data_IF_847009407153
#
_entry.id   IF_847009407153
#
_cell.length_a   1.000
_cell.length_b   1.000
_cell.length_c   1.000
_cell.angle_alpha   90.00
_cell.angle_beta   90.00
_cell.angle_gamma   90.00
#
_symmetry.space_group_name_H-M   'P 1'
#
loop_
_entity.id
_entity.type
_entity.pdbx_description
1 polymer ?
#
# COMPACT_ATOMS: atom_id res chain seq x y z
N UNK A 1 -9.74 11.73 -5.51
CA UNK A 1 -8.45 11.08 -4.53
C UNK A 1 -7.21 11.61 -6.03
N UNK A 2 -6.09 11.77 -5.19
CA UNK A 2 -4.88 12.32 -5.67
C UNK A 2 -4.12 11.05 -5.83
N UNK A 3 -3.67 10.18 -7.02
CA UNK A 3 -3.42 8.99 -7.09
C UNK A 3 -2.36 8.93 -8.07
N UNK A 4 -1.05 9.66 -7.97
CA UNK A 4 0.27 9.11 -8.68
C UNK A 4 1.00 8.79 -7.37
N UNK A 5 1.44 7.75 -7.29
CA UNK A 5 2.41 6.97 -6.47
C UNK A 5 3.73 6.97 -6.64
N UNK A 6 4.47 7.08 -6.18
CA UNK A 6 6.23 7.11 -5.99
C UNK A 6 6.50 6.02 -6.17
N UNK A 7 8.10 5.19 -7.20
CA UNK A 7 7.84 3.71 -6.68
C UNK A 7 8.26 2.96 -5.76
N UNK A 8 8.52 3.55 -4.85
CA UNK A 8 8.61 3.52 -2.76
C UNK A 8 7.21 3.52 -2.26
N UNK A 9 6.49 3.88 -2.85
CA UNK A 9 5.40 3.69 -2.20
C UNK A 9 4.36 3.05 -3.07
N UNK A 10 4.55 2.79 -4.25
CA UNK A 10 4.34 1.30 -4.86
C UNK A 10 4.40 -0.03 -4.17
N UNK A 11 5.52 0.37 -3.82
CA UNK A 11 6.31 -1.19 -2.91
C UNK A 11 5.71 -0.76 -1.55
N UNK A 12 5.73 0.07 -0.97
CA UNK A 12 4.58 -0.06 0.34
C UNK A 12 3.31 -0.83 -0.05
N UNK A 13 2.69 -0.65 -0.66
CA UNK A 13 1.40 -0.49 -0.86
C UNK A 13 1.32 -2.36 -1.18
N UNK A 14 2.36 -2.96 -2.50
CA UNK A 14 2.66 -4.05 -2.63
C UNK A 14 3.08 -4.75 -1.38
N UNK A 15 3.98 -4.14 -0.73
CA UNK A 15 4.47 -5.56 0.76
C UNK A 15 2.36 -5.65 1.28
N UNK A 16 1.93 -4.95 1.65
CA UNK A 16 0.63 -4.70 2.18
C UNK A 16 -0.12 -5.76 1.83
N UNK A 17 -0.57 -5.89 0.27
CA UNK A 17 -1.22 -6.52 -0.63
C UNK A 17 -0.79 -7.71 -0.89
N UNK A 18 0.92 -8.09 -0.41
CA UNK A 18 1.17 -9.50 -0.57
C UNK A 18 1.05 -10.19 0.77
N UNK A 19 0.66 -9.67 2.12
CA UNK A 19 -0.08 -10.13 3.54
C UNK A 19 1.16 -9.42 3.96
N UNK A 20 1.67 -8.70 4.23
CA UNK A 20 2.54 -8.32 5.03
C UNK A 20 1.76 -7.23 6.14
N UNK A 21 1.98 -7.68 7.52
CA UNK A 21 1.49 -6.76 8.10
C UNK A 21 2.10 -5.27 8.65
N UNK A 22 1.99 -4.53 8.53
CA UNK A 22 2.39 -3.03 9.06
C UNK A 22 2.04 -2.89 10.72
N UNK A 23 4.02 -3.19 11.61
CA UNK A 23 3.61 -2.88 12.97
C UNK A 23 4.78 -1.68 13.16
N UNK A 24 4.46 -1.38 14.72
CA UNK A 24 5.30 0.16 14.62
C UNK A 24 6.26 -0.97 16.16
N UNK A 25 7.06 -0.37 16.33
CA UNK A 25 8.31 -1.11 17.35
C UNK A 25 9.25 0.11 17.79
N UNK A 26 8.75 0.34 18.45
CA UNK A 26 9.08 1.66 19.12
C UNK A 26 8.85 2.87 18.46
N UNK A 27 10.03 3.79 17.71
CA UNK A 27 9.54 5.18 17.04
C UNK A 27 9.77 4.29 15.57
N UNK A 28 9.87 3.13 15.30
CA UNK A 28 10.24 2.58 13.83
C UNK A 28 9.24 1.90 13.02
N UNK A 29 8.55 2.20 12.24
CA UNK A 29 7.62 0.78 11.13
C UNK A 29 8.10 0.18 10.44
N UNK A 30 7.56 -0.80 10.48
CA UNK A 30 7.77 -2.22 9.76
C UNK A 30 7.00 -2.92 9.03
N UNK A 31 7.09 -3.54 7.97
CA UNK A 31 6.54 -4.21 7.50
C UNK A 31 6.64 -5.75 7.79
N UNK A 32 6.02 -6.59 8.46
CA UNK A 32 6.60 -8.10 8.70
C UNK A 32 5.39 -9.07 8.23
N UNK A 33 6.09 -10.31 7.70
CA UNK A 33 5.58 -11.39 6.95
C UNK A 33 6.42 -12.47 7.16
N UNK A 34 5.72 -13.02 8.02
CA UNK A 34 7.13 -14.40 8.59
C UNK A 34 8.39 -14.31 9.36
N UNK A 35 8.76 -14.43 8.96
CA UNK A 35 10.69 -13.93 9.37
C UNK A 35 11.05 -12.64 8.47
N UNK A 36 10.14 -12.54 7.13
CA UNK A 36 11.03 -11.31 6.41
C UNK A 36 10.10 -9.67 7.11
N UNK A 37 10.90 -9.08 7.61
CA UNK A 37 10.79 -7.70 7.95
C UNK A 37 11.79 -6.39 6.85
N UNK A 38 10.66 -5.48 6.99
CA UNK A 38 11.03 -4.17 5.83
C UNK A 38 11.08 -3.40 6.81
N UNK A 39 11.99 -2.12 6.93
CA UNK A 39 11.44 -1.08 7.88
C UNK A 39 11.30 0.35 6.32
N UNK A 40 10.39 0.72 7.12
CA UNK A 40 9.59 2.06 6.57
C UNK A 40 9.54 2.88 7.24
N UNK A 41 9.85 4.61 6.50
CA UNK A 41 9.89 5.74 7.45
C UNK A 41 8.58 6.03 7.82
N UNK A 42 8.56 6.98 8.65
CA UNK A 42 7.22 7.45 8.92
C UNK A 42 6.77 8.22 8.03
N UNK A 43 7.62 9.18 7.17
CA UNK A 43 6.89 10.28 6.28
C UNK A 43 6.40 9.43 5.07
N UNK A 44 6.73 7.89 4.90
CA UNK A 44 6.11 7.60 3.67
C UNK A 44 5.06 6.60 4.28
N UNK A 45 4.41 6.21 5.13
CA UNK A 45 3.24 6.03 5.35
C UNK A 45 2.70 7.63 5.60
N UNK A 46 2.81 8.07 6.30
CA UNK A 46 1.83 9.64 5.93
C UNK A 46 1.75 10.55 4.49
N UNK A 47 2.98 9.71 4.02
CA UNK A 47 2.30 10.24 2.55
C UNK A 47 1.42 9.07 1.57
N UNK A 48 1.62 8.06 2.41
CA UNK A 48 0.12 7.02 1.68
C UNK A 48 -1.29 7.29 2.39
N UNK A 49 -1.16 7.93 3.47
CA UNK A 49 -2.39 8.32 4.17
C UNK A 49 -2.88 9.72 3.56
N UNK A 50 -2.33 10.42 3.57
CA UNK A 50 -2.28 11.92 2.38
C UNK A 50 -2.58 11.67 0.99
N UNK A 51 -2.42 10.49 0.61
CA UNK A 51 -2.84 10.51 -1.13
C UNK A 51 -3.83 9.39 -1.07
N UNK A 52 -4.32 8.91 0.42
CA UNK A 52 -5.71 8.08 0.44
C UNK A 52 -5.75 6.53 -0.11
N UNK A 53 -4.06 6.40 0.10
CA UNK A 53 -4.24 4.79 -0.36
C UNK A 53 -3.86 3.99 0.74
N UNK A 54 -3.99 4.63 2.37
CA UNK A 54 -3.93 3.84 3.67
C UNK A 54 -4.93 4.68 4.48
N UNK A 55 -5.56 3.71 5.06
CA UNK A 55 -6.56 4.08 6.58
C UNK A 55 -5.58 3.71 7.72
N UNK A 56 -5.82 4.93 8.57
CA UNK A 56 -5.84 4.79 10.31
C UNK A 56 -7.21 4.17 10.77
N UNK A 57 -6.38 2.95 11.50
CA UNK A 57 -7.91 2.51 12.32
C UNK A 57 -7.79 3.07 13.37
N UNK A 58 -8.53 3.10 14.42
CA UNK A 58 -8.98 3.59 15.87
C UNK A 58 -8.17 3.34 16.72
N UNK A 59 -7.51 1.82 16.35
CA UNK A 59 -6.42 0.79 17.07
C UNK A 59 -5.10 1.44 16.78
N UNK A 60 -4.56 2.10 16.15
CA UNK A 60 -3.13 2.83 15.28
C UNK A 60 -2.75 1.48 14.45
N UNK A 61 -3.57 1.21 13.89
CA UNK A 61 -3.26 0.02 12.91
C UNK A 61 -3.20 1.10 11.47
N UNK A 62 -2.43 0.33 10.21
CA UNK A 62 -2.69 0.70 8.82
C UNK A 62 -3.13 -0.40 8.22
N UNK A 63 -4.02 -0.17 7.45
CA UNK A 63 -4.59 -0.30 6.52
C UNK A 63 -5.06 -0.01 5.20
N UNK A 64 -4.66 -0.53 4.09
CA UNK A 64 -5.35 -0.29 2.23
C UNK A 64 -6.29 0.72 2.94
N UNK A 65 -6.69 1.43 2.66
CA UNK A 65 -8.21 2.40 2.56
C UNK A 65 -8.56 1.48 1.21
N UNK A 66 -10.44 1.53 1.46
CA UNK A 66 -11.38 0.46 0.52
C UNK A 66 -11.45 1.11 -0.59
N UNK A 67 -11.65 2.58 -0.42
CA UNK A 67 -10.73 3.62 -2.54
C UNK A 67 -9.83 3.45 -2.50
N UNK A 68 -9.04 2.96 -2.36
CA UNK A 68 -7.74 2.31 -2.86
C UNK A 68 -7.53 1.48 -3.31
N UNK A 69 -8.39 0.43 -2.62
CA UNK A 69 -8.40 -1.11 -3.49
C UNK A 69 -9.43 -1.23 -4.10
N UNK A 70 -10.59 -0.50 -4.31
CA UNK A 70 -10.95 -0.27 -5.71
C UNK A 70 -10.62 0.36 -6.51
N UNK A 71 -9.51 1.41 -6.63
CA UNK A 71 -9.01 2.11 -7.58
C UNK A 71 -7.97 1.47 -8.21
N UNK A 72 -7.31 0.52 -6.99
CA UNK A 72 -6.75 -0.41 -7.69
C UNK A 72 -7.28 -1.58 -8.68
N UNK A 73 -8.21 -2.13 -8.09
CA UNK A 73 -8.83 -2.88 -9.36
C UNK A 73 -9.92 -2.63 -10.43
N UNK A 74 -9.96 -1.19 -9.94
CA UNK A 74 -10.34 -0.92 -11.64
C UNK A 74 -9.01 -0.78 -12.80
N UNK A 75 -8.09 -0.20 -12.21
CA UNK A 75 -6.94 0.00 -12.69
C UNK A 75 -6.11 -1.41 -13.54
N UNK A 76 -6.56 -2.39 -12.30
CA UNK A 76 -5.94 -4.10 -12.76
C UNK A 76 -7.11 -4.56 -14.32
N UNK A 77 -8.38 -4.06 -13.87
CA UNK A 77 -9.14 -4.35 -15.06
C UNK A 77 -9.10 -3.81 -16.16
N UNK A 78 -8.76 -2.06 -16.33
CA UNK A 78 -8.46 -2.00 -17.81
C UNK A 78 -7.19 -2.44 -17.98
N UNK A 79 -6.27 -3.16 -17.24
CA UNK A 79 -4.62 -3.37 -17.59
C UNK A 79 -4.88 -5.30 -18.41
N UNK A 80 -6.35 -5.25 -18.71
CA UNK A 80 -6.62 -6.30 -19.64
C UNK A 80 -5.32 -6.20 -21.03
N UNK A 81 -4.74 -7.04 -21.23
CA UNK A 81 -4.10 -7.07 -22.61
C UNK A 81 -5.15 -7.08 -23.89
N UNK A 82 -5.09 -5.70 -24.45
CA UNK A 82 -6.05 -5.83 -25.75
C UNK A 82 -5.38 -7.53 -26.30
N UNK A 83 -6.21 -8.24 -27.13
CA UNK A 83 -5.62 -9.45 -27.77
C UNK A 83 -4.72 -8.68 -28.93
N UNK A 84 -3.58 -8.74 -29.03
CA UNK A 84 -3.18 -8.13 -29.90
C UNK A 84 -3.58 -9.74 -31.60
N UNK A 85 -4.75 -9.46 -32.00
CA UNK A 85 -5.08 -10.50 -33.14
C UNK A 85 -3.74 -10.09 -34.45
N UNK A 86 -2.71 -10.99 -34.68
CA UNK A 86 -2.16 -11.15 -36.17
C UNK A 86 -2.53 -11.61 -36.14
#
# INVERSE_FOLDING_TARGET
MKLKLTPTQNLCVGYLESGFKLIQLGEQFYFIKGERRQKVLPKTLDALVNRGALAHTEHGHYMLSDEFIEHRKRMRETAKPKPVHH
#
